data_IF_853576827099
#
_entry.id   IF_853576827099
#
_cell.length_a   1.000
_cell.length_b   1.000
_cell.length_c   1.000
_cell.angle_alpha   90.00
_cell.angle_beta   90.00
_cell.angle_gamma   90.00
#
_symmetry.space_group_name_H-M   'P 1'
#
loop_
_entity.id
_entity.type
_entity.pdbx_description
1 polymer ?
#
# COMPACT_ATOMS: atom_id res chain seq x y z
N UNK A 1 16.66 11.62 -25.81
CA UNK A 1 16.32 9.87 -24.63
C UNK A 1 15.14 10.57 -23.99
N UNK A 2 14.70 11.79 -23.72
CA UNK A 2 13.38 12.15 -22.88
C UNK A 2 12.00 11.72 -24.20
N UNK A 3 12.08 12.13 -25.47
CA UNK A 3 10.80 12.06 -26.22
C UNK A 3 10.33 10.31 -25.90
N UNK A 4 11.29 9.47 -25.68
CA UNK A 4 10.34 8.55 -25.16
C UNK A 4 9.89 7.82 -23.88
N UNK A 5 10.24 8.66 -23.39
CA UNK A 5 9.17 8.26 -21.50
C UNK A 5 7.91 9.12 -21.85
N UNK A 6 7.46 10.27 -23.06
CA UNK A 6 6.15 10.66 -23.21
C UNK A 6 5.36 10.17 -24.01
N UNK A 7 5.79 9.41 -24.95
CA UNK A 7 5.23 8.32 -25.51
C UNK A 7 5.18 7.39 -24.83
N UNK A 8 5.70 7.09 -24.14
CA UNK A 8 5.55 5.23 -22.80
C UNK A 8 4.41 6.15 -21.81
N UNK A 9 4.41 7.43 -21.71
CA UNK A 9 3.35 7.78 -20.53
C UNK A 9 1.82 7.93 -21.46
N UNK A 10 1.99 8.49 -22.51
CA UNK A 10 0.90 8.66 -23.22
C UNK A 10 0.26 7.09 -23.53
N UNK A 11 0.95 6.35 -23.63
CA UNK A 11 0.31 4.75 -24.45
C UNK A 11 -0.36 4.25 -22.47
N UNK A 12 0.50 4.52 -21.62
CA UNK A 12 0.15 4.25 -20.56
C UNK A 12 -1.27 4.67 -19.88
N UNK A 13 -1.22 5.96 -20.43
CA UNK A 13 -2.50 6.50 -20.09
C UNK A 13 -4.02 6.09 -21.08
N UNK A 14 -3.28 6.13 -22.35
CA UNK A 14 -5.14 4.97 -23.35
C UNK A 14 -5.15 3.74 -23.03
N UNK A 15 -3.90 3.27 -22.07
CA UNK A 15 -4.13 1.34 -22.17
C UNK A 15 -5.16 1.51 -20.49
N UNK A 16 -5.04 2.90 -19.56
CA UNK A 16 -5.75 2.78 -18.36
C UNK A 16 -7.22 3.31 -18.90
N UNK A 17 -7.44 4.26 -20.11
CA UNK A 17 -8.69 4.26 -20.24
C UNK A 17 -9.87 3.57 -21.48
N UNK A 18 -8.83 2.65 -21.90
CA UNK A 18 -9.44 1.28 -22.51
C UNK A 18 -10.13 0.05 -21.16
N UNK A 19 -9.11 0.12 -20.32
CA UNK A 19 -9.34 -1.06 -19.08
C UNK A 19 -11.02 -0.56 -18.00
N UNK A 20 -11.06 0.82 -18.18
CA UNK A 20 -12.04 1.50 -17.62
C UNK A 20 -13.44 1.08 -18.17
N UNK A 21 -13.72 0.39 -19.29
CA UNK A 21 -14.91 0.10 -19.89
C UNK A 21 -15.23 -1.06 -19.83
N UNK A 22 -14.50 -2.04 -18.56
CA UNK A 22 -15.11 -3.31 -18.72
C UNK A 22 -15.36 -3.25 -16.78
N UNK A 23 -16.95 -3.77 -16.47
CA UNK A 23 -17.67 -3.51 -15.88
C UNK A 23 -17.66 -4.69 -14.66
N UNK A 24 -16.40 -5.39 -15.15
CA UNK A 24 -15.97 -6.55 -14.41
C UNK A 24 -15.54 -6.00 -12.88
N UNK A 25 -17.29 -6.01 -11.97
CA UNK A 25 -17.11 -7.10 -10.52
C UNK A 25 -15.96 -7.32 -10.06
N UNK A 26 -15.32 -6.36 -9.06
CA UNK A 26 -13.91 -6.26 -9.03
C UNK A 26 -13.96 -6.61 -7.73
N UNK A 27 -14.85 -7.87 -6.89
CA UNK A 27 -13.71 -8.44 -5.82
C UNK A 27 -12.91 -8.63 -5.36
N UNK A 28 -12.29 -7.74 -5.46
CA UNK A 28 -10.80 -7.41 -5.27
C UNK A 28 -10.17 -7.05 -3.78
N UNK A 29 -11.18 -6.59 -2.89
CA UNK A 29 -10.60 -6.77 -1.68
C UNK A 29 -11.09 -8.12 -0.86
N UNK A 30 -9.58 -8.19 -0.62
CA UNK A 30 -9.42 -10.04 -0.32
C UNK A 30 -10.33 -10.19 0.89
N UNK A 31 -10.27 -9.25 1.54
CA UNK A 31 -11.37 -8.96 3.05
C UNK A 31 -12.84 -8.70 2.84
N UNK A 32 -13.10 -8.32 1.89
CA UNK A 32 -14.41 -8.30 1.25
C UNK A 32 -15.33 -8.03 2.72
N UNK A 33 -15.81 -9.20 3.47
CA UNK A 33 -16.51 -9.51 4.43
C UNK A 33 -16.22 -8.16 5.48
N UNK A 34 -14.62 -8.63 5.99
CA UNK A 34 -14.65 -7.49 7.26
C UNK A 34 -14.33 -6.42 6.61
N UNK A 35 -13.94 -5.68 5.43
CA UNK A 35 -14.54 -4.17 4.96
C UNK A 35 -15.46 -3.66 5.33
N UNK A 36 -16.87 -4.57 4.89
CA UNK A 36 -18.39 -4.66 4.85
C UNK A 36 -18.54 -4.20 6.01
N UNK A 37 -18.29 -5.23 6.98
CA UNK A 37 -18.45 -4.73 8.13
C UNK A 37 -18.01 -4.19 8.82
N UNK A 38 -16.61 -3.15 8.56
CA UNK A 38 -16.44 -1.93 9.21
C UNK A 38 -16.69 -1.06 8.57
N UNK A 39 -17.28 -1.24 7.03
CA UNK A 39 -18.00 0.31 6.66
C UNK A 39 -19.50 0.24 7.48
N UNK A 40 -20.27 -0.97 7.72
CA UNK A 40 -21.45 -1.20 8.61
C UNK A 40 -21.18 -0.27 10.22
N UNK A 41 -20.28 -0.52 10.49
CA UNK A 41 -19.84 -0.30 12.16
C UNK A 41 -19.31 1.15 12.00
N UNK A 42 -18.69 2.04 11.11
CA UNK A 42 -18.07 2.87 10.85
C UNK A 42 -19.33 3.87 9.84
N UNK A 43 -19.98 3.50 9.74
CA UNK A 43 -20.91 4.38 8.32
C UNK A 43 -20.97 5.86 8.61
N UNK A 44 -20.76 6.50 9.78
CA UNK A 44 -21.33 7.61 10.18
C UNK A 44 -19.53 8.66 10.08
N UNK A 45 -18.80 7.97 10.10
CA UNK A 45 -17.36 8.41 10.08
C UNK A 45 -16.38 8.14 8.91
N UNK A 46 -15.83 8.78 7.81
CA UNK A 46 -14.74 8.79 7.13
C UNK A 46 -13.63 8.01 7.55
N UNK A 47 -13.52 6.40 7.16
CA UNK A 47 -12.24 5.64 7.05
C UNK A 47 -11.46 5.54 6.16
N UNK A 48 -10.46 5.14 5.85
CA UNK A 48 -9.72 4.72 4.96
C UNK A 48 -8.36 3.50 5.58
N UNK A 49 -8.74 2.84 4.60
CA UNK A 49 -8.14 1.14 4.70
C UNK A 49 -6.87 0.86 4.12
N UNK A 50 -6.36 0.59 5.08
CA UNK A 50 -4.60 0.24 4.51
C UNK A 50 -4.26 -1.06 4.21
N UNK A 51 -3.89 -1.16 2.96
CA UNK A 51 -3.19 -2.77 2.75
C UNK A 51 -1.49 -2.65 2.94
N UNK A 52 -0.79 -3.51 4.63
CA UNK A 52 0.01 -2.84 4.67
C UNK A 52 0.96 -4.16 4.10
N UNK A 53 2.06 -4.18 3.05
CA UNK A 53 3.07 -4.99 2.55
C UNK A 53 3.94 -5.00 3.78
N UNK A 54 3.73 -6.18 4.15
CA UNK A 54 4.86 -6.49 5.12
C UNK A 54 6.10 -7.37 4.94
N UNK A 55 5.75 -8.12 3.56
CA UNK A 55 6.63 -9.12 2.91
C UNK A 55 7.82 -8.09 2.02
N UNK A 56 8.15 -6.79 3.15
CA UNK A 56 8.87 -5.95 2.41
C UNK A 56 10.16 -6.28 1.22
N UNK A 57 10.53 -5.58 0.72
CA UNK A 57 11.60 -5.47 -0.07
C UNK A 57 13.01 -5.07 0.57
N UNK A 58 13.64 -6.17 0.74
CA UNK A 58 15.13 -5.69 1.13
C UNK A 58 15.55 -4.68 0.01
N UNK A 59 15.80 -3.49 0.08
CA UNK A 59 16.34 -2.58 -0.89
C UNK A 59 18.03 -2.41 -0.96
N UNK A 60 18.85 -2.65 0.15
CA UNK A 60 20.20 -2.83 0.05
C UNK A 60 20.51 -3.88 1.22
N UNK A 61 20.85 -5.25 0.44
CA UNK A 61 21.96 -5.72 1.48
C UNK A 61 23.49 -5.62 0.93
N UNK A 62 23.90 -5.42 2.20
CA UNK A 62 25.22 -5.38 2.65
C UNK A 62 26.02 -6.58 3.30
N UNK A 63 27.35 -7.02 3.52
CA UNK A 63 27.59 -8.05 4.04
C UNK A 63 27.22 -7.63 5.66
N UNK A 64 27.28 -6.31 6.21
CA UNK A 64 26.96 -5.52 7.59
C UNK A 64 25.60 -5.06 7.44
N UNK A 65 24.99 -5.11 6.41
CA UNK A 65 23.84 -3.86 6.51
C UNK A 65 22.75 -4.56 5.59
N UNK A 66 21.00 -4.59 6.01
CA UNK A 66 20.32 -4.80 5.50
C UNK A 66 19.06 -4.00 5.78
N UNK A 67 18.41 -3.00 4.28
CA UNK A 67 17.77 -1.90 4.80
C UNK A 67 16.57 -2.89 3.87
N UNK A 68 15.00 -2.76 4.81
CA UNK A 68 13.78 -2.88 4.23
C UNK A 68 13.01 -1.81 4.14
N UNK A 69 11.91 -1.79 3.63
CA UNK A 69 11.38 -0.93 3.43
C UNK A 69 9.98 -1.48 3.70
N UNK A 70 9.03 -0.69 4.62
CA UNK A 70 7.26 -0.94 5.02
C UNK A 70 7.04 -0.09 4.04
N UNK A 71 6.07 -0.71 3.56
CA UNK A 71 5.06 0.24 2.72
C UNK A 71 3.58 -0.23 2.83
N UNK A 72 2.69 0.67 2.38
CA UNK A 72 1.00 0.21 2.27
C UNK A 72 0.34 0.68 0.91
N UNK A 73 -0.77 0.17 0.37
CA UNK A 73 -1.42 0.86 -0.48
C UNK A 73 -2.65 1.12 0.49
N UNK A 74 -3.48 2.19 -0.40
CA UNK A 74 -5.01 2.73 0.10
C UNK A 74 -5.63 1.58 -0.50
N UNK A 75 -6.56 0.95 -0.17
CA UNK A 75 -7.59 0.31 -0.44
C UNK A 75 -9.19 0.75 -2.07
N UNK A 76 -9.01 1.96 -0.97
CA UNK A 76 -10.36 2.55 -1.70
C UNK A 76 -9.91 3.09 -2.95
N UNK A 77 -8.48 3.11 -3.30
CA UNK A 77 -8.29 3.37 -4.89
C UNK A 77 -8.48 2.05 -5.97
N UNK A 78 -8.84 2.36 -7.24
CA UNK A 78 -9.13 1.35 -7.98
C UNK A 78 -7.53 0.50 -8.25
N UNK A 79 -7.59 -0.76 -8.56
CA UNK A 79 -6.86 -2.22 -8.37
C UNK A 79 -5.49 -1.14 -9.32
N UNK A 80 -6.11 -0.75 -10.38
CA UNK A 80 -5.05 -0.08 -11.21
C UNK A 80 -3.61 1.37 -11.30
N UNK A 81 -4.89 2.30 -9.82
CA UNK A 81 -4.32 3.17 -9.49
C UNK A 81 -3.67 2.54 -7.76
N UNK A 82 -3.88 1.88 -7.26
CA UNK A 82 -3.30 1.08 -6.32
C UNK A 82 -1.84 1.02 -6.07
N UNK A 83 -0.95 0.05 -6.95
CA UNK A 83 0.08 -0.36 -7.13
C UNK A 83 1.09 0.45 -8.34
N UNK A 84 0.39 2.25 -8.53
CA UNK A 84 1.50 3.11 -9.05
C UNK A 84 2.24 3.83 -8.18
N UNK A 85 3.39 3.67 -8.12
CA UNK A 85 4.55 4.08 -6.76
C UNK A 85 4.24 5.16 -6.55
N UNK A 86 3.28 6.26 -7.05
CA UNK A 86 3.25 7.65 -6.58
C UNK A 86 1.90 7.04 -5.56
N UNK A 87 1.22 5.78 -5.53
CA UNK A 87 0.13 6.04 -4.56
C UNK A 87 0.58 5.05 -3.49
N UNK A 88 1.98 4.46 -3.64
CA UNK A 88 2.49 3.63 -2.68
C UNK A 88 3.02 4.83 -1.30
N UNK A 89 2.42 4.18 -0.12
CA UNK A 89 3.06 5.09 1.05
C UNK A 89 4.17 4.42 1.91
N UNK A 90 5.70 4.92 1.48
CA UNK A 90 6.30 4.51 2.73
C UNK A 90 5.55 4.86 4.63
N UNK A 91 5.99 3.52 4.92
CA UNK A 91 5.34 3.52 6.14
C UNK A 91 6.38 4.12 7.37
N UNK A 92 7.53 3.19 7.16
CA UNK A 92 8.65 3.21 7.61
C UNK A 92 10.03 2.26 7.08
N UNK A 93 11.55 2.94 7.41
CA UNK A 93 12.37 2.18 7.18
C UNK A 93 13.13 1.46 8.34
N UNK A 94 13.43 0.04 7.87
CA UNK A 94 14.24 -0.62 8.99
C UNK A 94 15.67 -1.03 8.36
N UNK A 95 16.68 -0.03 9.49
CA UNK A 95 17.98 -0.31 9.16
C UNK A 95 18.78 -1.16 10.56
N UNK A 96 19.04 -2.00 9.91
CA UNK A 96 19.64 -3.62 10.58
C UNK A 96 20.76 -4.50 10.04
N UNK A 97 21.45 -5.42 10.96
CA UNK A 97 21.81 -6.30 10.56
C UNK A 97 21.20 -7.81 9.55
N UNK A 98 20.03 -7.86 10.44
CA UNK A 98 19.13 -8.89 9.88
C UNK A 98 17.83 -8.42 9.77
N UNK A 99 17.23 -9.23 9.23
CA UNK A 99 15.77 -9.20 8.62
C UNK A 99 14.42 -8.76 9.90
N UNK A 100 13.80 -7.47 9.42
CA UNK A 100 13.06 -7.28 10.96
C UNK A 100 12.35 -8.32 11.32
N UNK A 101 11.98 -8.45 12.25
CA UNK A 101 10.57 -9.05 13.33
C UNK A 101 9.49 -8.57 13.06
N UNK A 102 9.03 -8.65 11.97
CA UNK A 102 7.63 -8.23 11.14
C UNK A 102 6.70 -7.72 12.32
N UNK A 103 6.42 -8.74 13.66
CA UNK A 103 5.68 -8.91 14.62
C UNK A 103 5.50 -8.08 14.84
N UNK A 104 6.94 -8.00 15.77
CA UNK A 104 7.56 -6.78 16.91
C UNK A 104 7.38 -5.52 16.07
N UNK A 105 8.04 -5.02 14.88
CA UNK A 105 7.55 -3.51 14.40
C UNK A 105 6.05 -3.19 14.07
N UNK A 106 5.17 -4.21 13.80
CA UNK A 106 3.84 -4.49 13.96
C UNK A 106 3.19 -3.82 15.03
N UNK A 107 3.76 -4.57 16.44
CA UNK A 107 2.93 -4.23 17.83
C UNK A 107 3.22 -3.20 18.06
N UNK A 108 4.48 -2.44 17.93
CA UNK A 108 4.96 -1.28 17.98
C UNK A 108 4.53 0.03 17.29
N UNK A 109 4.07 -0.28 15.89
CA UNK A 109 2.83 0.61 15.24
C UNK A 109 1.92 1.11 15.71
N UNK A 110 1.19 -0.25 16.10
CA UNK A 110 -0.07 -0.31 16.81
C UNK A 110 -0.31 0.40 18.18
N UNK A 111 1.06 -0.09 18.70
CA UNK A 111 1.16 0.91 20.10
C UNK A 111 1.01 2.37 20.01
N UNK A 112 1.78 2.67 18.85
CA UNK A 112 1.96 4.35 19.15
C UNK A 112 1.05 4.27 18.42
N UNK A 113 0.20 4.05 17.71
CA UNK A 113 -1.57 4.62 16.93
C UNK A 113 -2.49 4.33 18.11
N UNK A 114 -2.44 3.48 18.90
CA UNK A 114 -3.50 3.30 20.09
C UNK A 114 -3.43 4.51 20.98
N UNK A 115 -1.82 5.06 20.96
CA UNK A 115 -1.43 6.09 22.37
C UNK A 115 -1.76 7.69 20.98
N UNK A 116 -1.40 7.97 20.26
CA UNK A 116 -2.64 8.28 18.56
C UNK A 116 -3.94 9.42 19.19
N UNK A 117 -4.89 7.87 19.36
CA UNK A 117 -5.86 7.76 19.24
C UNK A 117 -6.62 8.25 20.59
N UNK A 118 -5.58 8.22 21.37
CA UNK A 118 -6.62 8.43 23.19
C UNK A 118 -5.66 10.39 23.11
N UNK A 119 -4.91 11.02 22.10
CA UNK A 119 -4.94 12.37 22.37
C UNK A 119 -5.54 13.06 21.72
#
# INVERSE_FOLDING_TARGET
MLDRLSSDIEDNRKQIIVNHLSPHNNNDIMFNQVYKELQNNYCSSPFISLFLHLDGISLCKSSKLTLWLFSCSFIELPVHLRYHRFNMVILSVWVGHQEPLIDLWLSECLNQLKHLKNK
#
